data_IF_387210578117
#
_entry.id   IF_387210578117
#
_cell.length_a   1.000
_cell.length_b   1.000
_cell.length_c   1.000
_cell.angle_alpha   90.00
_cell.angle_beta   90.00
_cell.angle_gamma   90.00
#
_symmetry.space_group_name_H-M   'P 1'
#
loop_
_entity.id
_entity.type
_entity.pdbx_description
1 polymer ?
#
# COMPACT_ATOMS: atom_id res chain seq x y z
N UNK A 1 9.87 1.76 15.00
CA UNK A 1 8.71 0.41 14.19
C UNK A 1 9.65 -0.34 13.61
N UNK A 2 10.87 0.15 12.68
CA UNK A 2 11.44 -0.73 12.05
C UNK A 2 12.86 -1.72 12.68
N UNK A 3 13.17 -1.19 13.95
CA UNK A 3 13.49 -2.64 14.47
C UNK A 3 12.63 -3.45 15.34
N UNK A 4 11.69 -2.78 15.97
CA UNK A 4 10.88 -3.84 16.95
C UNK A 4 9.37 -4.60 16.22
N UNK A 5 9.35 -3.56 15.00
CA UNK A 5 7.92 -4.54 14.40
C UNK A 5 6.72 -4.52 15.15
N UNK A 6 6.63 -3.29 16.08
CA UNK A 6 5.28 -3.13 17.48
C UNK A 6 4.96 -1.73 17.21
N UNK A 7 3.93 -1.43 17.23
CA UNK A 7 3.24 -0.02 17.39
C UNK A 7 2.19 0.06 19.09
N UNK A 8 2.29 0.51 19.66
CA UNK A 8 0.96 0.56 21.02
C UNK A 8 -0.20 0.38 20.12
N UNK A 9 -0.87 0.09 20.59
CA UNK A 9 -2.77 0.58 20.16
C UNK A 9 -2.98 1.51 21.58
N UNK A 10 -4.39 2.10 21.00
CA UNK A 10 -4.90 2.58 21.60
C UNK A 10 -5.70 1.87 22.25
N UNK A 11 -6.09 0.76 22.09
CA UNK A 11 -6.86 -0.64 22.64
C UNK A 11 -5.92 -1.03 24.00
N UNK A 12 -6.61 -0.89 24.55
CA UNK A 12 -5.59 -1.66 25.70
C UNK A 12 -5.23 -3.06 25.81
N UNK A 13 -4.12 -3.61 25.83
CA UNK A 13 -3.75 -5.20 25.90
C UNK A 13 -3.72 -5.36 24.31
N UNK A 14 -3.67 -4.60 23.16
CA UNK A 14 -3.28 -4.73 21.87
C UNK A 14 -1.86 -4.38 21.38
N UNK A 15 -1.23 -4.91 20.37
CA UNK A 15 -0.27 -4.36 19.98
C UNK A 15 0.47 -4.19 18.46
N UNK A 16 0.15 -3.32 17.78
CA UNK A 16 0.14 -3.45 16.63
C UNK A 16 1.77 -3.80 16.04
N UNK A 17 1.45 -3.96 14.64
CA UNK A 17 2.93 -4.02 14.00
C UNK A 17 2.85 -5.39 13.52
N UNK A 18 3.90 -5.56 12.43
CA UNK A 18 4.22 -6.76 12.17
C UNK A 18 4.75 -8.23 13.13
N UNK A 19 5.18 -7.59 14.42
CA UNK A 19 5.82 -8.55 15.07
C UNK A 19 4.53 -8.50 16.67
N UNK A 20 3.30 -7.47 16.53
CA UNK A 20 2.55 -7.69 17.19
C UNK A 20 1.10 -8.37 16.90
N UNK A 21 -0.10 -8.13 17.11
CA UNK A 21 -1.40 -8.57 16.82
C UNK A 21 -2.15 -8.36 15.37
N UNK A 22 -0.84 -7.57 14.84
CA UNK A 22 -1.47 -7.34 13.78
C UNK A 22 -1.71 -7.93 12.53
N UNK A 23 -3.05 -8.65 11.62
CA UNK A 23 -2.56 -9.17 10.24
C UNK A 23 -3.20 -9.05 9.40
N UNK A 24 -2.39 -9.18 8.33
CA UNK A 24 -2.72 -9.13 6.64
C UNK A 24 -3.72 -10.04 5.75
N UNK A 25 -4.42 -9.75 4.47
CA UNK A 25 -4.82 -10.86 3.76
C UNK A 25 -3.70 -11.20 2.58
N UNK A 26 -2.23 -11.15 3.26
CA UNK A 26 -1.42 -11.90 2.16
C UNK A 26 -0.75 -12.95 3.31
N UNK A 27 0.55 -13.08 3.38
CA UNK A 27 1.62 -13.75 4.45
C UNK A 27 0.82 -14.22 5.68
N UNK A 28 -0.17 -13.15 6.18
CA UNK A 28 -1.23 -13.43 7.32
C UNK A 28 -0.35 -12.59 8.64
N UNK A 29 0.81 -12.96 9.52
CA UNK A 29 1.04 -12.47 10.13
C UNK A 29 2.86 -12.98 10.73
N UNK A 30 3.50 -11.89 11.44
CA UNK A 30 4.45 -12.12 11.31
C UNK A 30 4.85 -13.08 12.49
N UNK A 31 3.83 -13.16 12.86
CA UNK A 31 4.00 -14.50 14.32
C UNK A 31 5.02 -14.10 15.91
N UNK A 32 4.84 -12.57 16.09
CA UNK A 32 5.83 -12.11 16.99
C UNK A 32 7.67 -12.62 16.56
N UNK A 33 7.87 -12.04 15.32
CA UNK A 33 8.91 -13.06 14.92
C UNK A 33 9.50 -14.23 14.80
N UNK A 34 8.67 -15.21 15.02
CA UNK A 34 8.86 -16.45 14.72
C UNK A 34 8.70 -17.69 13.59
N UNK A 35 7.94 -16.14 12.78
CA UNK A 35 7.72 -16.64 11.14
C UNK A 35 8.89 -16.29 10.46
N UNK A 36 10.05 -17.13 10.88
CA UNK A 36 11.59 -16.64 10.48
C UNK A 36 11.56 -16.23 8.66
N UNK A 37 10.51 -16.73 7.69
CA UNK A 37 10.30 -16.22 6.65
C UNK A 37 10.45 -15.01 6.51
N UNK A 38 9.52 -14.49 7.28
CA UNK A 38 9.48 -13.04 7.50
C UNK A 38 10.63 -11.98 7.61
N UNK A 39 11.58 -12.49 8.00
CA UNK A 39 12.46 -11.66 8.65
C UNK A 39 13.95 -11.57 7.74
N UNK A 40 13.54 -12.00 6.21
CA UNK A 40 14.62 -11.29 5.60
C UNK A 40 14.01 -9.73 5.15
N UNK A 41 13.53 -9.27 5.82
CA UNK A 41 12.67 -7.73 5.48
C UNK A 41 12.74 -7.14 7.30
N UNK A 42 13.16 -7.96 8.20
CA UNK A 42 13.81 -7.20 9.31
C UNK A 42 15.16 -6.21 8.97
N UNK A 43 15.75 -5.37 10.09
CA UNK A 43 16.44 -4.61 9.92
C UNK A 43 17.33 -5.35 11.17
N UNK A 44 17.42 -6.87 11.46
CA UNK A 44 18.55 -7.15 12.21
C UNK A 44 19.31 -8.08 11.46
N UNK A 45 20.19 -8.61 11.86
CA UNK A 45 20.89 -10.01 11.77
C UNK A 45 19.83 -11.47 11.46
N UNK A 46 20.14 -12.00 10.04
CA UNK A 46 18.98 -13.03 9.96
C UNK A 46 19.33 -14.07 11.10
N UNK A 47 18.46 -14.23 11.86
CA UNK A 47 19.09 -15.74 12.36
C UNK A 47 20.17 -15.69 13.81
N UNK A 48 20.02 -14.19 14.04
CA UNK A 48 20.73 -13.69 15.53
C UNK A 48 19.45 -13.14 16.04
N UNK A 49 19.34 -13.33 17.64
CA UNK A 49 18.42 -12.80 18.73
C UNK A 49 18.29 -11.28 18.63
N UNK A 50 20.00 -10.41 18.31
CA UNK A 50 20.19 -9.50 18.99
C UNK A 50 21.28 -8.73 17.65
N UNK A 51 21.08 -7.31 17.54
CA UNK A 51 22.00 -6.42 17.28
C UNK A 51 21.08 -6.15 15.53
N UNK A 52 21.60 -4.40 15.48
CA UNK A 52 20.84 -3.80 14.20
C UNK A 52 21.66 -4.27 13.27
N UNK A 53 21.26 -4.81 11.87
CA UNK A 53 21.95 -4.51 10.98
C UNK A 53 22.13 -3.35 10.19
N UNK A 54 22.95 -2.19 10.28
CA UNK A 54 22.94 -0.78 9.64
C UNK A 54 23.52 -1.01 8.53
N UNK A 55 24.14 -2.20 7.92
CA UNK A 55 24.45 -2.24 6.12
C UNK A 55 22.86 -2.73 5.18
N UNK A 56 21.96 -3.13 6.09
CA UNK A 56 20.97 -3.26 5.70
C UNK A 56 20.51 -1.65 4.58
N UNK A 57 20.17 -0.65 5.74
CA UNK A 57 20.09 0.59 5.13
C UNK A 57 21.32 1.40 4.66
N UNK A 58 22.44 1.31 5.03
CA UNK A 58 23.15 1.90 4.79
C UNK A 58 24.49 0.92 3.69
N UNK A 59 24.49 -0.09 3.69
CA UNK A 59 25.81 -0.90 2.88
C UNK A 59 25.44 -0.59 1.33
N UNK A 60 26.81 0.07 1.21
CA UNK A 60 27.39 0.40 -0.79
C UNK A 60 26.87 -0.35 -1.35
N UNK A 61 27.17 -1.54 -1.24
CA UNK A 61 27.13 -2.94 -1.44
C UNK A 61 26.25 -4.11 -1.28
N UNK A 62 26.25 -4.63 -2.54
CA UNK A 62 25.31 -6.38 -1.82
C UNK A 62 26.50 -7.23 -1.33
N UNK A 63 26.18 -7.71 -0.20
CA UNK A 63 27.23 -9.05 0.17
C UNK A 63 26.10 -10.10 0.92
N UNK A 64 26.22 -11.15 0.76
CA UNK A 64 25.63 -12.03 1.33
C UNK A 64 26.14 -12.59 2.74
N UNK A 65 26.06 -11.69 3.60
CA UNK A 65 26.71 -11.92 5.06
C UNK A 65 25.86 -13.11 5.71
N UNK A 66 25.39 -13.60 5.65
CA UNK A 66 24.79 -14.95 6.02
C UNK A 66 25.32 -15.86 5.72
N UNK A 67 25.53 -16.55 4.33
CA UNK A 67 26.26 -17.47 3.78
C UNK A 67 27.59 -17.05 3.96
N UNK A 68 29.11 -16.06 3.87
CA UNK A 68 29.73 -15.68 4.25
C UNK A 68 30.14 -16.20 6.08
N UNK A 69 29.19 -15.95 6.86
CA UNK A 69 29.46 -15.93 8.30
C UNK A 69 29.05 -17.49 8.37
N UNK A 70 27.92 -18.40 7.88
CA UNK A 70 27.84 -19.77 7.56
C UNK A 70 28.97 -20.79 7.23
N UNK A 71 29.28 -20.11 6.68
CA UNK A 71 30.82 -20.93 5.79
C UNK A 71 31.80 -20.38 6.55
N UNK A 72 32.44 -19.58 7.09
CA UNK A 72 33.74 -18.69 8.05
C UNK A 72 33.25 -20.10 9.34
N UNK A 73 32.19 -20.20 10.00
CA UNK A 73 31.51 -20.81 11.15
C UNK A 73 31.64 -22.62 10.76
N UNK A 74 31.51 -22.66 9.55
CA UNK A 74 31.57 -24.10 9.44
C UNK A 74 33.11 -24.72 8.98
N UNK A 75 33.95 -23.76 8.82
CA UNK A 75 35.22 -23.86 8.82
C UNK A 75 36.04 -23.38 9.92
N UNK A 76 35.34 -23.14 11.17
CA UNK A 76 36.20 -22.84 12.36
C UNK A 76 37.48 -23.74 13.28
N UNK A 77 37.04 -24.92 12.71
CA UNK A 77 37.87 -25.93 13.74
C UNK A 77 38.44 -26.71 12.53
N UNK A 78 38.49 -26.48 10.93
CA UNK A 78 38.88 -27.33 9.95
C UNK A 78 40.78 -26.85 9.91
N UNK A 79 41.43 -27.35 10.05
CA UNK A 79 42.94 -27.36 10.40
C UNK A 79 43.66 -27.45 8.51
N UNK A 80 42.75 -27.67 7.96
CA UNK A 80 43.37 -27.46 6.55
C UNK A 80 43.78 -26.05 5.50
N UNK A 81 44.85 -26.17 5.02
CA UNK A 81 45.14 -25.23 4.50
C UNK A 81 44.39 -24.49 3.33
N UNK A 82 43.57 -25.10 2.34
CA UNK A 82 42.76 -24.46 1.58
C UNK A 82 41.75 -24.02 1.84
N UNK A 83 40.96 -24.94 3.51
CA UNK A 83 39.70 -24.14 4.16
C UNK A 83 40.10 -22.77 4.68
N UNK A 84 41.53 -22.76 5.79
CA UNK A 84 42.05 -21.71 5.90
C UNK A 84 42.03 -20.60 5.40
N UNK A 85 42.74 -20.21 3.76
CA UNK A 85 43.00 -19.76 2.73
C UNK A 85 41.32 -18.52 2.34
N UNK A 86 40.19 -19.81 2.04
CA UNK A 86 39.15 -19.39 2.20
C UNK A 86 38.39 -18.55 3.36
N UNK A 87 38.39 -18.87 4.22
CA UNK A 87 38.32 -18.30 5.36
C UNK A 87 39.14 -17.11 5.97
N UNK A 88 40.00 -16.68 5.62
CA UNK A 88 40.42 -15.69 5.54
C UNK A 88 40.33 -14.68 4.67
N UNK A 89 40.18 -14.97 2.86
CA UNK A 89 39.91 -14.46 1.51
C UNK A 89 38.62 -13.97 2.35
N UNK A 90 37.24 -14.35 2.80
CA UNK A 90 35.64 -14.32 3.26
C UNK A 90 36.21 -13.05 4.14
N UNK A 91 36.85 -12.76 5.66
CA UNK A 91 37.43 -12.05 6.16
C UNK A 91 37.56 -10.80 5.46
N UNK A 92 38.52 -11.27 4.71
CA UNK A 92 38.78 -9.84 3.95
C UNK A 92 37.79 -9.11 3.05
N UNK A 93 37.00 -9.75 2.36
CA UNK A 93 35.77 -9.56 1.45
C UNK A 93 35.11 -8.88 2.39
N UNK A 94 34.64 -9.77 3.47
CA UNK A 94 33.64 -8.66 4.87
C UNK A 94 34.34 -7.43 5.16
N UNK A 95 35.83 -7.66 5.18
CA UNK A 95 36.34 -6.12 5.76
C UNK A 95 36.33 -5.06 4.56
N UNK A 96 36.01 -5.49 3.05
CA UNK A 96 36.26 -4.52 2.40
C UNK A 96 34.81 -4.10 2.11
N UNK A 97 33.92 -4.69 2.08
CA UNK A 97 32.05 -4.40 2.01
C UNK A 97 31.83 -3.43 3.56
N UNK A 98 32.15 -3.68 4.64
CA UNK A 98 32.20 -2.89 5.56
C UNK A 98 32.01 -1.56 5.70
N UNK A 99 33.23 -1.49 4.86
CA UNK A 99 34.11 0.08 4.86
C UNK A 99 33.21 0.58 3.53
N UNK A 100 32.22 0.23 2.95
CA UNK A 100 32.02 0.99 1.89
C UNK A 100 30.34 1.39 2.67
N UNK A 101 30.43 2.42 3.14
CA UNK A 101 28.96 3.00 3.90
C UNK A 101 28.83 4.17 3.00
N UNK A 102 26.95 4.07 2.80
CA UNK A 102 26.77 5.21 2.21
C UNK A 102 25.41 5.63 2.72
N UNK A 103 25.10 6.93 2.14
CA UNK A 103 23.43 6.99 2.92
C UNK A 103 22.43 6.55 2.07
N UNK A 104 21.64 6.39 2.32
CA UNK A 104 20.42 5.19 1.99
C UNK A 104 19.93 5.82 0.54
N UNK A 105 20.28 4.67 -0.46
CA UNK A 105 19.60 5.05 -1.89
C UNK A 105 17.97 4.25 -1.52
N UNK A 106 17.66 4.40 -2.85
CA UNK A 106 16.14 3.73 -3.01
C UNK A 106 16.32 2.16 -2.69
N UNK A 107 17.07 1.48 -3.73
CA UNK A 107 17.28 0.04 -3.94
C UNK A 107 17.21 -0.50 -2.02
N UNK A 108 17.61 0.09 -1.27
CA UNK A 108 17.91 -0.19 0.16
C UNK A 108 16.54 -0.18 0.61
N UNK A 109 15.97 0.71 0.75
CA UNK A 109 14.69 1.29 1.04
C UNK A 109 13.87 -0.53 0.38
N UNK A 110 14.25 -0.53 -0.71
CA UNK A 110 13.42 -1.80 -1.62
C UNK A 110 13.36 -2.69 -1.82
N UNK A 111 14.31 -3.11 -1.15
CA UNK A 111 14.98 -4.81 -0.43
C UNK A 111 13.91 -5.54 0.11
N UNK A 112 13.18 -4.45 0.79
CA UNK A 112 12.02 -4.54 2.00
C UNK A 112 10.69 -4.31 1.42
N UNK A 113 10.98 -2.73 1.17
CA UNK A 113 9.69 -2.27 0.66
C UNK A 113 8.93 -2.89 -0.71
N UNK A 114 9.97 -3.29 -1.73
CA UNK A 114 9.21 -3.58 -2.90
C UNK A 114 9.07 -4.86 -3.24
N UNK A 115 9.71 -5.75 -2.17
CA UNK A 115 9.10 -7.27 -2.38
C UNK A 115 8.54 -7.50 -0.80
N UNK A 116 7.74 -6.50 -0.75
CA UNK A 116 7.01 -7.44 0.47
C UNK A 116 5.70 -8.48 0.45
N UNK A 117 5.23 -9.15 1.08
CA UNK A 117 4.04 -9.92 0.84
C UNK A 117 4.47 -11.33 -0.24
N UNK A 118 6.18 -11.43 -0.11
CA UNK A 118 7.06 -12.71 -0.64
C UNK A 118 7.53 -12.79 -2.30
N UNK A 119 7.65 -11.37 -2.54
CA UNK A 119 7.83 -10.97 -4.33
C UNK A 119 7.74 -9.79 -4.92
N UNK A 120 8.76 -9.16 -5.63
CA UNK A 120 8.42 -7.79 -6.09
C UNK A 120 7.12 -7.65 -6.45
N UNK A 121 7.07 -5.96 -6.60
CA UNK A 121 5.52 -5.77 -6.91
C UNK A 121 3.79 -6.11 -6.28
N UNK A 122 4.43 -7.59 -5.00
CA UNK A 122 3.30 -8.08 -4.35
C UNK A 122 2.38 -6.91 -3.44
N UNK A 123 2.95 -6.32 -2.82
CA UNK A 123 1.90 -5.63 -1.75
C UNK A 123 1.03 -4.36 -2.07
N UNK A 124 1.97 -3.28 -1.84
CA UNK A 124 1.26 -1.75 -2.56
C UNK A 124 1.12 -1.56 -3.58
N UNK A 125 1.44 -2.00 -5.08
CA UNK A 125 1.50 -1.59 -5.78
C UNK A 125 1.97 -1.06 -6.39
N UNK A 126 2.36 0.27 -5.86
CA UNK A 126 2.71 1.92 -6.11
C UNK A 126 4.37 1.63 -5.92
N UNK A 127 4.76 0.23 -5.18
CA UNK A 127 6.65 -0.08 -5.06
C UNK A 127 7.03 -1.35 -5.68
N UNK A 128 7.55 -0.74 -6.21
CA UNK A 128 8.24 -2.37 -7.02
C UNK A 128 9.72 -1.60 -7.60
N UNK A 129 10.55 -2.46 -7.65
CA UNK A 129 11.95 -2.82 -8.20
C UNK A 129 11.77 -1.65 -9.21
N UNK A 130 11.26 -1.00 -9.93
CA UNK A 130 11.37 -0.29 -11.35
C UNK A 130 11.70 0.98 -10.77
N UNK A 131 10.65 1.49 -9.51
CA UNK A 131 11.30 2.57 -8.78
C UNK A 131 12.87 2.35 -8.06
N UNK A 132 13.77 1.68 -8.76
CA UNK A 132 15.23 2.24 -8.19
C UNK A 132 16.01 3.25 -9.19
N UNK A 133 15.76 3.10 -10.10
CA UNK A 133 15.65 3.64 -11.28
C UNK A 133 14.90 4.47 -12.90
N UNK A 134 13.62 5.00 -11.99
CA UNK A 134 12.32 5.45 -12.66
C UNK A 134 12.60 6.37 -13.75
N UNK A 135 11.92 6.69 -14.64
CA UNK A 135 12.09 7.54 -15.47
C UNK A 135 10.73 8.70 -15.21
N UNK A 136 10.87 9.93 -15.71
CA UNK A 136 9.71 10.55 -15.36
C UNK A 136 7.78 10.05 -15.33
N UNK A 137 8.07 9.32 -16.65
CA UNK A 137 6.82 9.09 -16.72
C UNK A 137 6.43 7.76 -15.69
N UNK A 138 6.94 7.31 -15.20
CA UNK A 138 6.52 5.87 -13.69
C UNK A 138 6.77 7.20 -12.72
N UNK A 139 7.44 8.06 -12.12
CA UNK A 139 7.38 8.72 -10.91
C UNK A 139 8.14 10.06 -10.97
N UNK A 140 7.28 11.31 -11.25
CA UNK A 140 8.60 12.82 -11.37
C UNK A 140 9.24 13.09 -10.42
N UNK A 141 9.14 12.16 -9.01
CA UNK A 141 10.27 12.48 -7.96
C UNK A 141 11.26 11.69 -8.02
N UNK A 142 11.05 11.17 -8.21
CA UNK A 142 11.92 9.59 -7.97
C UNK A 142 13.18 9.74 -9.46
N UNK A 143 12.08 10.06 -10.32
CA UNK A 143 13.36 9.93 -12.44
C UNK A 143 14.69 10.34 -11.87
N UNK A 144 15.23 9.44 -12.93
CA UNK A 144 16.88 9.40 -12.57
C UNK A 144 17.22 10.39 -13.05
N UNK A 145 16.51 10.60 -14.11
CA UNK A 145 16.74 12.14 -15.34
C UNK A 145 15.90 13.45 -14.65
N UNK A 146 15.92 13.67 -13.49
CA UNK A 146 15.15 14.64 -13.19
C UNK A 146 15.61 14.88 -11.50
N UNK A 147 14.11 14.68 -10.63
CA UNK A 147 14.36 15.48 -9.61
C UNK A 147 15.51 13.85 -8.50
N UNK A 148 15.43 13.15 -9.30
CA UNK A 148 16.24 11.70 -8.71
C UNK A 148 15.75 11.84 -7.07
N UNK A 149 14.99 11.68 -6.69
CA UNK A 149 14.33 11.90 -5.15
C UNK A 149 14.91 10.05 -4.77
N UNK A 150 15.63 10.25 -3.34
CA UNK A 150 16.25 8.86 -2.51
C UNK A 150 14.29 9.11 -1.75
N UNK A 151 14.41 7.82 -0.96
CA UNK A 151 13.00 7.70 -0.39
C UNK A 151 13.45 8.60 1.08
N UNK A 152 14.22 9.26 1.62
CA UNK A 152 14.40 9.77 3.05
C UNK A 152 14.37 11.40 2.59
N UNK A 153 14.64 11.65 0.87
CA UNK A 153 13.90 13.10 0.71
C UNK A 153 12.59 13.49 1.25
N UNK A 154 11.55 12.66 1.39
CA UNK A 154 10.29 13.09 1.85
C UNK A 154 10.17 12.14 2.81
N UNK A 155 10.80 10.77 3.18
CA UNK A 155 10.57 10.59 4.26
C UNK A 155 11.80 10.97 5.13
N UNK A 156 11.40 12.11 6.18
CA UNK A 156 12.37 12.97 6.70
C UNK A 156 12.43 11.81 7.80
N UNK A 157 14.02 12.05 8.16
CA UNK A 157 14.09 11.10 9.41
C UNK A 157 15.19 11.95 10.30
N UNK A 158 14.89 11.66 11.41
CA UNK A 158 15.37 12.65 12.63
C UNK A 158 15.46 11.28 13.13
N UNK A 159 16.80 11.32 13.94
CA UNK A 159 18.01 10.03 14.64
C UNK A 159 17.04 8.59 14.89
N UNK A 160 17.34 8.50 13.05
CA UNK A 160 16.49 7.01 12.64
C UNK A 160 15.06 6.67 13.00
N UNK A 161 14.23 7.76 13.32
CA UNK A 161 12.83 7.59 13.54
C UNK A 161 12.74 8.52 12.16
N UNK A 162 12.18 7.30 11.04
CA UNK A 162 11.55 7.99 9.77
C UNK A 162 10.19 8.27 9.47
N UNK A 163 10.22 9.84 9.11
CA UNK A 163 8.76 9.94 8.98
C UNK A 163 7.61 8.90 8.12
N UNK A 164 6.65 8.41 8.64
CA UNK A 164 5.87 7.48 7.61
C UNK A 164 4.04 7.64 8.54
N UNK A 165 3.63 6.89 8.35
CA UNK A 165 1.99 6.72 8.59
C UNK A 165 1.99 5.48 9.68
N UNK A 166 1.32 5.33 11.25
CA UNK A 166 1.95 4.25 11.43
C UNK A 166 0.37 3.91 12.02
N UNK A 167 0.39 2.62 11.01
CA UNK A 167 -1.48 2.27 11.33
C UNK A 167 -2.61 2.56 11.48
N UNK A 168 -2.84 3.42 12.79
CA UNK A 168 -3.76 3.84 12.83
C UNK A 168 -3.58 5.52 12.93
N UNK A 169 -2.24 6.15 13.03
CA UNK A 169 -2.07 7.31 13.00
C UNK A 169 -1.33 8.10 11.77
N UNK A 170 -1.79 9.25 11.37
CA UNK A 170 -1.78 9.72 9.43
C UNK A 170 -0.38 10.00 9.69
N UNK A 171 -0.16 10.29 8.19
CA UNK A 171 1.57 10.53 8.08
C UNK A 171 1.88 11.84 8.95
N UNK A 172 1.03 12.99 8.76
CA UNK A 172 1.06 14.06 8.99
C UNK A 172 -0.20 14.55 9.86
N UNK A 173 -0.09 15.51 11.18
CA UNK A 173 -1.47 15.75 11.49
C UNK A 173 -1.50 17.01 10.76
N UNK A 174 -0.73 17.95 10.01
CA UNK A 174 -1.18 19.29 9.35
C UNK A 174 -0.69 19.25 7.71
N UNK A 175 -1.21 19.89 7.15
CA UNK A 175 -0.85 20.34 5.94
C UNK A 175 -0.46 21.88 5.27
N UNK A 176 0.76 21.65 6.16
CA UNK A 176 1.99 23.03 6.25
C UNK A 176 2.60 23.07 4.80
N UNK A 177 2.86 23.51 4.19
CA UNK A 177 4.32 23.84 3.42
C UNK A 177 5.57 24.18 3.96
N UNK A 178 6.63 24.01 4.14
CA UNK A 178 7.84 24.01 4.48
C UNK A 178 7.73 26.05 4.32
N UNK A 179 7.04 26.68 3.68
CA UNK A 179 7.46 28.09 3.86
C UNK A 179 6.50 28.51 4.83
N UNK A 180 5.73 27.72 5.03
CA UNK A 180 4.48 27.83 6.74
C UNK A 180 5.38 27.91 8.05
N UNK A 181 5.44 26.42 7.91
CA UNK A 181 6.58 25.72 8.38
C UNK A 181 7.71 25.07 8.13
N UNK A 182 9.00 25.51 8.86
CA UNK A 182 10.25 25.19 7.87
C UNK A 182 10.45 23.21 8.81
N UNK A 183 10.04 23.54 9.89
CA UNK A 183 10.45 22.18 10.98
C UNK A 183 9.28 20.83 10.30
N UNK A 184 8.25 21.44 9.26
CA UNK A 184 6.91 20.42 9.24
C UNK A 184 8.11 19.30 8.64
N UNK A 185 7.19 18.04 8.53
CA UNK A 185 7.53 16.63 7.94
C UNK A 185 7.71 16.96 6.62
N UNK A 186 8.54 16.56 5.35
CA UNK A 186 8.80 16.80 3.59
C UNK A 186 7.44 15.03 3.42
N UNK A 187 6.77 14.80 3.58
CA UNK A 187 6.26 13.77 3.65
C UNK A 187 4.71 13.81 2.74
N UNK A 188 3.88 15.33 2.95
CA UNK A 188 2.54 15.58 2.13
C UNK A 188 2.88 16.52 0.83
N UNK A 189 2.06 16.43 0.10
CA UNK A 189 2.38 17.44 -1.16
C UNK A 189 2.91 18.52 -0.97
N UNK A 190 1.71 19.35 -0.23
CA UNK A 190 1.37 20.38 0.42
C UNK A 190 2.66 21.00 0.90
N UNK A 191 3.75 20.19 1.60
CA UNK A 191 4.90 20.41 2.20
C UNK A 191 5.94 21.35 0.86
N UNK A 192 6.17 20.81 -0.27
CA UNK A 192 6.93 21.62 -1.26
C UNK A 192 5.83 22.38 -2.30
N UNK A 193 4.74 22.31 -2.38
CA UNK A 193 4.02 22.71 -3.03
C UNK A 193 2.73 23.47 -2.86
N UNK A 194 2.80 23.16 -1.56
CA UNK A 194 1.45 24.69 -0.80
C UNK A 194 0.39 23.69 -1.27
N UNK A 195 -0.95 24.63 -0.58
CA UNK A 195 -2.36 24.05 -0.92
C UNK A 195 -2.79 24.57 -2.35
N UNK A 196 -2.22 25.47 -2.97
CA UNK A 196 -2.73 26.60 -4.39
C UNK A 196 -1.91 26.04 -5.71
N UNK A 197 -1.59 24.30 -5.57
CA UNK A 197 -0.23 24.64 -6.73
C UNK A 197 -0.46 24.95 -8.35
N UNK A 198 -2.06 25.08 -8.65
CA UNK A 198 -2.38 25.41 -9.88
C UNK A 198 -2.71 26.49 -10.26
N UNK A 199 -1.62 27.37 -10.89
CA UNK A 199 -2.12 28.94 -11.07
C UNK A 199 -2.50 29.09 -11.71
N UNK A 200 -2.88 28.58 -13.24
CA UNK A 200 -4.10 29.06 -14.08
C UNK A 200 -5.54 27.92 -13.60
N UNK A 201 -5.53 27.41 -12.34
CA UNK A 201 -7.03 26.48 -12.62
C UNK A 201 -7.28 26.52 -11.18
N UNK A 202 -7.73 27.75 -10.84
CA UNK A 202 -8.81 28.12 -9.47
C UNK A 202 -9.61 27.23 -9.19
N UNK A 203 -9.86 26.42 -9.80
CA UNK A 203 -11.00 25.36 -10.17
C UNK A 203 -10.26 24.07 -9.52
N UNK A 204 -9.57 23.82 -9.86
CA UNK A 204 -8.86 22.58 -9.10
C UNK A 204 -8.14 22.72 -7.95
N UNK A 205 -7.31 24.11 -7.86
CA UNK A 205 -7.12 24.55 -6.08
C UNK A 205 -8.39 24.05 -5.21
N UNK A 206 -9.70 24.71 -5.70
CA UNK A 206 -10.89 24.60 -4.61
C UNK A 206 -11.14 22.79 -4.37
N UNK A 207 -10.62 22.30 -5.48
CA UNK A 207 -10.65 20.59 -5.56
C UNK A 207 -10.01 20.15 -4.28
N UNK A 208 -8.62 20.93 -4.17
CA UNK A 208 -7.43 20.13 -3.00
C UNK A 208 -8.49 20.47 -1.56
N UNK A 209 -9.52 21.10 -1.33
CA UNK A 209 -10.22 20.91 0.39
C UNK A 209 -10.64 19.67 0.20
N UNK A 210 -11.05 18.83 -0.40
CA UNK A 210 -11.86 17.60 -0.42
C UNK A 210 -11.30 16.17 -1.34
N UNK A 211 -10.52 16.33 -1.84
CA UNK A 211 -9.98 15.65 -3.39
C UNK A 211 -8.29 15.47 -2.81
N UNK A 212 -7.52 14.62 -2.65
CA UNK A 212 -6.41 14.39 -2.35
C UNK A 212 -5.25 14.43 -3.71
N UNK A 213 -4.42 15.06 -3.62
CA UNK A 213 -3.39 15.56 -4.74
C UNK A 213 -2.78 14.00 -5.29
N UNK A 214 -2.60 12.79 -4.62
CA UNK A 214 -2.69 11.83 -4.92
C UNK A 214 -3.93 11.66 -5.90
N UNK A 215 -5.06 11.09 -6.04
CA UNK A 215 -6.56 10.97 -5.90
C UNK A 215 -6.26 11.57 -7.44
N UNK A 216 -5.59 12.86 -8.11
CA UNK A 216 -5.45 12.81 -9.72
C UNK A 216 -4.61 12.70 -9.95
N UNK A 217 -3.13 12.80 -9.38
CA UNK A 217 -2.16 12.50 -9.98
C UNK A 217 -0.87 11.47 -10.11
N UNK A 218 -1.84 10.11 -9.11
CA UNK A 218 -1.44 8.89 -9.60
C UNK A 218 -2.98 8.38 -10.24
N UNK A 219 -2.89 8.73 -11.77
CA UNK A 219 -4.09 7.90 -12.32
C UNK A 219 -3.97 6.16 -12.68
N UNK A 220 -2.93 5.60 -12.16
CA UNK A 220 -3.05 4.19 -12.30
C UNK A 220 -1.37 3.50 -11.13
N UNK A 221 -1.81 2.80 -10.79
CA UNK A 221 -0.64 2.03 -10.20
C UNK A 221 0.07 0.49 -10.81
N UNK A 222 0.65 0.45 -10.20
CA UNK A 222 1.64 -1.15 -11.34
C UNK A 222 2.33 -0.71 -12.74
N UNK A 223 2.43 0.13 -12.69
CA UNK A 223 2.47 0.59 -14.42
C UNK A 223 4.15 -0.02 -14.51
N UNK A 224 4.76 -0.87 -14.01
CA UNK A 224 5.62 -1.89 -15.03
C UNK A 224 5.87 -3.25 -14.47
N UNK A 225 5.86 -2.97 -13.26
CA UNK A 225 5.42 -4.87 -12.53
C UNK A 225 3.84 -4.75 -11.93
N UNK A 226 3.04 -5.91 -12.41
CA UNK A 226 1.85 -6.43 -11.77
C UNK A 226 2.24 -6.46 -10.17
N UNK A 227 1.15 -6.29 -10.16
CA UNK A 227 0.48 -6.81 -8.19
C UNK A 227 -0.50 -7.49 -8.64
N UNK A 228 -0.53 -8.77 -7.05
CA UNK A 228 -1.38 -9.11 -6.60
C UNK A 228 -2.60 -8.51 -5.69
N UNK A 229 -3.44 -8.80 -6.84
CA UNK A 229 -4.92 -8.49 -6.81
C UNK A 229 -5.98 -9.38 -5.80
N UNK A 230 -5.74 -10.61 -5.54
CA UNK A 230 -6.55 -11.78 -4.70
C UNK A 230 -5.55 -12.78 -4.54
N UNK A 231 -5.39 -13.52 -3.34
CA UNK A 231 -4.81 -14.72 -2.43
C UNK A 231 -6.00 -14.94 -2.31
N UNK A 232 -6.29 -16.32 -2.38
CA UNK A 232 -6.98 -17.40 -1.89
C UNK A 232 -6.38 -18.49 -1.32
N UNK A 233 -6.34 -18.66 0.15
CA UNK A 233 -5.67 -19.79 0.46
C UNK A 233 -6.74 -20.96 0.42
N UNK A 234 -8.09 -20.93 0.30
CA UNK A 234 -8.88 -22.09 0.73
C UNK A 234 -8.25 -23.20 -0.33
N UNK A 235 -7.60 -22.66 -1.22
CA UNK A 235 -6.85 -23.62 -2.61
C UNK A 235 -5.68 -23.94 -1.88
N UNK A 236 -4.71 -23.59 -1.02
CA UNK A 236 -3.40 -24.20 -0.37
C UNK A 236 -3.65 -25.54 -0.01
N UNK A 237 -2.48 -26.38 -0.05
CA UNK A 237 -2.71 -27.77 -0.29
C UNK A 237 -2.66 -28.62 -1.18
N UNK A 238 -3.48 -28.30 -2.20
CA UNK A 238 -2.83 -28.92 -3.42
C UNK A 238 -1.80 -29.43 -3.99
N UNK A 239 -2.03 -30.63 -4.16
CA UNK A 239 -0.63 -31.57 -4.74
C UNK A 239 -0.58 -32.11 -6.57
N UNK A 240 0.53 -31.87 -7.20
CA UNK A 240 0.03 -33.13 -8.62
C UNK A 240 1.21 -34.18 -8.05
N UNK A 241 0.20 -35.58 -8.46
CA UNK A 241 1.71 -36.89 -7.83
C UNK A 241 1.83 -36.20 -6.62
N UNK A 242 1.54 -36.17 -5.82
CA UNK A 242 2.04 -36.15 -4.39
C UNK A 242 2.94 -35.02 -3.96
N UNK A 243 3.50 -34.19 -5.29
CA UNK A 243 4.11 -33.21 -5.21
C UNK A 243 3.82 -31.76 -5.05
N UNK A 244 4.38 -30.38 -4.21
CA UNK A 244 4.34 -29.52 -4.36
C UNK A 244 4.32 -29.07 -6.01
N UNK A 245 3.51 -28.05 -6.66
CA UNK A 245 3.65 -27.18 -7.61
C UNK A 245 3.22 -25.71 -8.03
N UNK A 246 3.78 -25.39 -9.13
CA UNK A 246 3.47 -23.80 -8.94
C UNK A 246 2.80 -23.84 -10.58
N UNK A 247 1.81 -22.50 -10.76
CA UNK A 247 1.10 -22.95 -11.81
C UNK A 247 2.01 -21.29 -12.85
N UNK A 248 1.64 -20.89 -13.66
CA UNK A 248 2.89 -19.48 -13.84
C UNK A 248 0.94 -18.83 -15.15
N UNK A 249 0.99 -17.97 -14.62
CA UNK A 249 0.17 -17.15 -15.59
C UNK A 249 0.25 -16.34 -16.42
N UNK A 250 -0.38 -15.59 -17.09
CA UNK A 250 -0.26 -14.49 -18.14
C UNK A 250 1.23 -13.77 -18.02
N UNK A 251 1.05 -13.06 -16.77
CA UNK A 251 2.18 -11.74 -16.37
C UNK A 251 3.45 -12.79 -16.34
N UNK A 252 3.87 -14.22 -16.47
CA UNK A 252 5.35 -14.68 -16.05
C UNK A 252 4.94 -14.85 -14.57
N UNK A 253 3.96 -14.71 -13.50
CA UNK A 253 3.75 -14.06 -12.22
C UNK A 253 2.96 -15.82 -11.48
N UNK A 254 3.33 -16.41 -10.88
CA UNK A 254 2.61 -17.67 -10.34
C UNK A 254 0.76 -17.33 -10.24
N UNK A 255 0.03 -18.17 -10.71
CA UNK A 255 -1.56 -17.86 -10.52
C UNK A 255 -1.90 -19.01 -9.63
N UNK A 256 -0.84 -19.78 -8.86
CA UNK A 256 -1.34 -21.04 -8.40
C UNK A 256 0.07 -21.38 -7.17
N UNK A 257 0.32 -21.57 -5.90
CA UNK A 257 1.21 -22.14 -5.68
C UNK A 257 0.84 -23.43 -4.30
N UNK A 258 1.17 -24.51 -4.38
CA UNK A 258 0.48 -25.30 -3.72
C UNK A 258 0.81 -24.67 -2.01
N UNK A 259 2.28 -24.34 -1.48
CA UNK A 259 2.62 -23.83 -0.28
C UNK A 259 1.28 -22.42 -0.36
N UNK A 260 0.49 -22.10 -0.99
CA UNK A 260 -0.01 -20.44 -0.99
C UNK A 260 -1.48 -20.58 -1.46
N UNK A 261 -1.87 -21.12 -2.25
CA UNK A 261 -2.92 -21.28 -3.26
C UNK A 261 -3.17 -20.75 -4.08
N UNK A 262 -4.31 -20.02 -4.66
CA UNK A 262 -4.68 -19.12 -5.87
C UNK A 262 -4.37 -17.49 -5.71
N UNK A 263 -3.87 -17.11 -7.00
CA UNK A 263 -3.43 -15.67 -6.91
C UNK A 263 -4.32 -15.24 -8.38
N UNK A 264 -4.76 -13.86 -8.21
CA UNK A 264 -4.86 -12.93 -9.29
C UNK A 264 -4.39 -11.88 -9.55
N UNK A 265 -3.68 -11.22 -10.54
CA UNK A 265 -2.63 -10.56 -10.36
C UNK A 265 -3.13 -9.09 -11.73
N UNK A 266 -2.80 -7.89 -11.70
CA UNK A 266 -3.33 -6.78 -12.77
C UNK A 266 -2.28 -5.87 -12.96
N UNK A 267 -1.81 -5.17 -13.88
CA UNK A 267 -1.18 -4.32 -14.32
C UNK A 267 -1.65 -3.12 -14.65
N UNK A 268 -1.48 -1.59 -14.40
CA UNK A 268 -1.65 -0.71 -14.58
C UNK A 268 -3.44 -0.45 -14.46
N UNK A 269 -3.54 -0.77 -13.01
CA UNK A 269 -4.48 -0.69 -11.91
C UNK A 269 -5.46 0.76 -11.68
N UNK A 270 -6.32 1.16 -12.02
CA UNK A 270 -7.00 1.98 -11.82
C UNK A 270 -7.15 2.27 -9.66
N UNK A 271 -6.81 3.01 -8.88
CA UNK A 271 -7.06 2.64 -7.63
C UNK A 271 -8.94 2.86 -7.21
N UNK A 272 -8.99 2.22 -6.25
CA UNK A 272 -10.54 2.78 -5.59
C UNK A 272 -10.35 3.90 -4.73
N UNK A 273 -11.46 4.82 -4.13
CA UNK A 273 -11.45 6.04 -3.89
C UNK A 273 -12.29 6.18 -2.52
N UNK A 274 -11.50 6.48 -1.37
CA UNK A 274 -12.39 6.30 -0.31
C UNK A 274 -12.20 7.81 0.81
N UNK A 275 -12.98 8.30 1.11
CA UNK A 275 -12.98 9.20 2.62
C UNK A 275 -11.87 8.78 3.15
N UNK A 276 -11.08 9.10 4.05
CA UNK A 276 -9.95 9.05 4.38
C UNK A 276 -9.33 10.53 5.33
N UNK A 277 -9.27 9.84 6.08
CA UNK A 277 -8.47 11.42 7.33
C UNK A 277 -7.20 11.07 8.14
N UNK A 278 -6.85 9.83 7.37
CA UNK A 278 -5.45 9.11 7.51
C UNK A 278 -5.01 8.44 8.91
N UNK A 279 -6.06 7.82 9.00
CA UNK A 279 -6.58 6.82 9.87
C UNK A 279 -7.15 5.61 9.24
N UNK A 280 -6.61 4.29 9.99
CA UNK A 280 -7.30 3.07 9.74
C UNK A 280 -8.06 1.90 10.66
N UNK A 281 -9.33 1.91 9.79
CA UNK A 281 -9.48 0.42 11.04
C UNK A 281 -8.95 -0.76 10.48
N UNK A 282 -8.45 -1.43 11.53
CA UNK A 282 -7.55 -2.64 11.31
C UNK A 282 -8.13 -3.59 12.71
N UNK A 283 -8.75 -4.89 11.83
CA UNK A 283 -9.03 -6.19 12.56
C UNK A 283 -7.72 -6.78 12.65
N UNK A 284 -7.34 -7.41 13.88
CA UNK A 284 -5.81 -8.06 14.40
C UNK A 284 -6.56 -9.41 14.98
N UNK A 285 -5.51 -10.11 15.19
CA UNK A 285 -5.92 -11.63 15.48
C UNK A 285 -6.79 -11.74 16.88
N UNK A 286 -6.82 -10.25 17.81
CA UNK A 286 -7.31 -10.16 19.03
C UNK A 286 -9.30 -10.09 19.04
N UNK A 287 -9.72 -9.55 17.69
CA UNK A 287 -10.92 -8.92 17.18
C UNK A 287 -11.56 -10.19 16.56
N UNK A 288 -12.58 -9.92 17.57
CA UNK A 288 -14.06 -10.91 17.09
C UNK A 288 -14.21 -9.91 14.81
N UNK A 289 -14.75 -11.17 14.54
CA UNK A 289 -15.44 -10.99 13.47
C UNK A 289 -16.43 -11.53 12.76
N UNK A 290 -17.24 -11.19 11.96
CA UNK A 290 -18.41 -12.04 11.51
C UNK A 290 -17.98 -12.74 9.78
N UNK A 291 -17.94 -13.73 10.09
CA UNK A 291 -17.85 -14.72 9.26
C UNK A 291 -18.59 -14.87 7.65
N UNK A 292 -19.75 -14.61 7.71
CA UNK A 292 -20.94 -14.07 7.12
C UNK A 292 -20.84 -12.70 5.84
N UNK A 293 -20.13 -11.83 6.52
CA UNK A 293 -19.23 -10.89 6.03
C UNK A 293 -18.31 -10.85 5.19
N UNK A 294 -18.08 -9.92 4.61
CA UNK A 294 -16.73 -9.65 4.02
C UNK A 294 -15.69 -9.05 4.86
N UNK A 295 -14.78 -9.65 5.81
CA UNK A 295 -14.11 -8.98 6.74
C UNK A 295 -13.05 -7.67 6.32
N UNK A 296 -13.24 -6.80 6.83
CA UNK A 296 -12.31 -5.64 6.04
C UNK A 296 -11.23 -5.19 6.99
N UNK A 297 -10.15 -6.14 6.98
CA UNK A 297 -9.06 -5.88 7.84
C UNK A 297 -7.92 -5.08 7.96
N UNK A 298 -8.24 -4.18 6.79
CA UNK A 298 -7.91 -2.63 7.03
C UNK A 298 -8.67 -1.98 6.37
N UNK A 299 -8.93 -0.39 7.03
CA UNK A 299 -10.10 -0.39 5.80
C UNK A 299 -9.94 1.21 6.11
N UNK A 300 -9.98 2.14 5.05
CA UNK A 300 -9.57 3.22 5.64
C UNK A 300 -10.72 4.23 6.07
N UNK A 301 -10.68 5.05 7.34
CA UNK A 301 -11.40 5.66 8.01
C UNK A 301 -11.83 7.49 7.31
N UNK A 302 -12.76 7.87 7.52
CA UNK A 302 -13.17 9.59 6.97
C UNK A 302 -14.56 9.30 6.43
N UNK A 303 -15.05 10.60 6.68
CA UNK A 303 -16.20 10.99 5.83
C UNK A 303 -16.92 12.20 5.45
N UNK A 304 -17.31 12.60 4.64
CA UNK A 304 -17.46 13.77 3.80
C UNK A 304 -17.44 14.88 4.75
N UNK A 305 -18.21 15.04 6.01
CA UNK A 305 -18.45 15.67 7.64
C UNK A 305 -17.31 15.85 8.11
N UNK A 306 -16.20 14.79 7.86
CA UNK A 306 -14.85 15.18 8.73
C UNK A 306 -14.22 16.03 7.57
N UNK A 307 -13.76 17.31 8.94
CA UNK A 307 -13.37 18.42 8.52
C UNK A 307 -11.01 18.19 7.60
N UNK A 308 -10.87 16.80 8.78
CA UNK A 308 -9.88 16.56 8.23
C UNK A 308 -9.54 15.09 6.86
N UNK A 309 -11.11 14.93 6.68
CA UNK A 309 -11.16 13.73 5.44
C UNK A 309 -10.92 14.28 3.87
N UNK A 310 -10.24 13.60 3.14
CA UNK A 310 -10.34 13.86 1.63
C UNK A 310 -10.94 12.62 0.94
N UNK A 311 -11.11 12.61 -0.28
CA UNK A 311 -11.10 11.40 -1.31
C UNK A 311 -9.47 11.50 -1.50
N UNK A 312 -9.12 9.70 -0.99
CA UNK A 312 -7.95 9.28 -1.25
C UNK A 312 -8.06 8.24 -2.24
N UNK A 313 -6.76 7.86 -2.89
CA UNK A 313 -6.78 6.46 -3.69
C UNK A 313 -6.20 5.41 -2.90
N UNK A 314 -6.30 3.97 -2.92
CA UNK A 314 -6.29 3.11 -2.71
C UNK A 314 -6.48 2.01 -3.47
N UNK A 315 -5.04 0.94 -3.09
CA UNK A 315 -5.02 -0.84 -3.92
C UNK A 315 -6.01 -1.32 -2.39
N UNK A 316 -7.41 -1.99 -2.81
CA UNK A 316 -7.88 -2.83 -2.33
C UNK A 316 -7.29 -4.16 -2.91
N UNK A 317 -6.66 -4.77 -1.98
CA UNK A 317 -6.41 -6.38 -2.09
C UNK A 317 -7.37 -7.36 -1.55
N UNK A 318 -7.84 -8.06 -2.29
CA UNK A 318 -8.80 -8.97 -1.50
C UNK A 318 -8.43 -10.79 -1.47
N UNK A 319 -9.38 -11.34 -0.88
CA UNK A 319 -9.17 -13.16 -0.63
C UNK A 319 -9.63 -13.29 0.24
N UNK A 320 -9.64 -15.05 0.64
CA UNK A 320 -9.81 -15.90 1.38
C UNK A 320 -8.51 -16.60 2.64
N UNK A 321 -9.08 -16.12 3.82
CA UNK A 321 -7.59 -16.71 4.81
C UNK A 321 -8.25 -17.42 5.92
N UNK A 322 -7.49 -17.99 6.54
CA UNK A 322 -8.20 -18.70 7.57
C UNK A 322 -8.11 -18.17 8.57
N UNK A 323 -9.78 -18.70 9.16
CA UNK A 323 -10.06 -18.06 10.83
C UNK A 323 -10.72 -19.21 11.83
N UNK A 324 -10.48 -18.77 13.19
CA UNK A 324 -11.11 -19.92 13.86
C UNK A 324 -12.61 -20.25 13.95
N UNK A 325 -13.15 -20.67 13.81
CA UNK A 325 -14.86 -21.20 13.10
C UNK A 325 -15.54 -21.07 14.99
N UNK A 326 -14.85 -21.23 16.08
CA UNK A 326 -15.41 -21.19 17.34
C UNK A 326 -15.07 -20.17 17.62
N UNK A 327 -14.00 -19.39 17.90
CA UNK A 327 -13.60 -18.03 18.24
C UNK A 327 -13.97 -16.72 17.28
N UNK A 328 -14.50 -17.10 16.34
CA UNK A 328 -14.74 -15.74 15.11
C UNK A 328 -13.76 -15.25 15.36
N UNK A 329 -12.54 -15.56 15.01
CA UNK A 329 -10.87 -14.12 15.11
C UNK A 329 -10.16 -14.63 14.01
N UNK A 330 -9.53 -14.24 13.15
CA UNK A 330 -8.87 -14.35 12.38
C UNK A 330 -7.51 -15.24 12.91
N UNK A 331 -6.65 -16.05 12.45
CA UNK A 331 -5.86 -16.69 12.48
C UNK A 331 -4.76 -16.28 12.90
N UNK A 332 -3.33 -16.88 13.26
CA UNK A 332 -1.95 -16.41 12.42
C UNK A 332 -1.04 -18.00 12.25
N UNK A 333 -1.61 -18.35 11.33
CA UNK A 333 -0.60 -19.34 11.03
C UNK A 333 1.02 -19.36 10.86
N UNK A 334 2.22 -20.25 11.73
CA UNK A 334 3.37 -20.31 10.74
C UNK A 334 3.41 -20.35 9.87
N UNK A 335 3.81 -20.27 8.38
CA UNK A 335 3.99 -20.81 7.47
C UNK A 335 5.08 -21.50 7.04
N UNK A 336 6.42 -20.26 7.39
CA UNK A 336 7.72 -20.93 6.80
C UNK A 336 8.27 -21.44 8.03
N UNK A 337 9.43 -22.54 7.61
CA UNK A 337 10.63 -23.15 8.63
C UNK A 337 10.09 -24.85 8.22
N UNK A 338 10.58 -25.74 9.23
CA UNK A 338 10.60 -26.87 9.19
C UNK A 338 9.06 -27.60 9.09
N UNK A 339 8.73 -26.89 10.20
CA UNK A 339 7.31 -26.86 10.93
C UNK A 339 6.17 -26.12 10.20
N UNK A 340 6.45 -25.19 10.00
CA UNK A 340 5.44 -24.16 9.12
C UNK A 340 4.49 -25.03 8.14
N UNK A 341 3.59 -24.61 7.09
CA UNK A 341 2.41 -24.65 6.66
C UNK A 341 3.31 -25.07 5.01
N UNK A 342 4.48 -24.31 5.03
CA UNK A 342 5.05 -24.49 3.08
C UNK A 342 5.53 -25.75 3.22
N UNK A 343 6.18 -26.25 4.39
CA UNK A 343 6.89 -27.50 4.60
C UNK A 343 5.77 -28.54 4.59
N UNK A 344 4.87 -28.44 5.62
CA UNK A 344 4.18 -29.72 6.61
C UNK A 344 2.76 -29.85 5.90
N UNK A 345 2.44 -28.34 5.00
CA UNK A 345 0.93 -28.37 4.51
C UNK A 345 -0.23 -29.20 5.72
N UNK A 346 -0.10 -28.46 6.45
CA UNK A 346 -0.70 -29.07 7.71
C UNK A 346 -1.14 -27.39 8.19
N UNK A 347 -2.15 -26.88 8.08
CA UNK A 347 -2.27 -25.86 8.13
C UNK A 347 -3.06 -25.62 9.83
N UNK A 348 -3.64 -26.71 10.60
CA UNK A 348 -4.35 -26.83 11.74
C UNK A 348 -3.41 -26.38 12.70
N UNK A 349 -2.05 -27.41 12.27
CA UNK A 349 -0.91 -27.24 13.02
C UNK A 349 0.01 -26.03 13.16
N UNK A 350 -0.25 -25.64 11.88
CA UNK A 350 0.41 -24.40 11.71
C UNK A 350 0.10 -23.05 12.34
N UNK A 351 -1.70 -22.96 12.29
CA UNK A 351 -2.54 -22.11 13.42
C UNK A 351 -2.11 -22.35 14.76
N UNK A 352 -2.23 -23.94 14.85
CA UNK A 352 -1.95 -24.21 16.80
C UNK A 352 -0.59 -23.07 17.18
N UNK A 353 0.40 -23.41 16.42
CA UNK A 353 1.83 -22.85 16.88
C UNK A 353 1.69 -21.44 16.45
N UNK A 354 1.38 -21.16 15.65
CA UNK A 354 1.76 -19.30 15.21
C UNK A 354 0.36 -18.49 16.28
N UNK A 355 -0.72 -18.54 16.57
CA UNK A 355 -1.26 -18.06 17.45
C UNK A 355 -0.96 -18.56 18.91
N UNK A 356 -0.43 -19.67 19.31
CA UNK A 356 0.50 -20.23 20.62
C UNK A 356 1.50 -18.47 20.73
N UNK A 357 2.11 -18.21 20.09
CA UNK A 357 3.47 -17.10 19.92
C UNK A 357 2.70 -16.09 20.20
N UNK A 358 1.72 -15.75 19.96
CA UNK A 358 1.14 -14.67 20.08
C UNK A 358 0.25 -14.35 21.48
N UNK A 359 0.47 -15.65 22.12
CA UNK A 359 -0.54 -15.61 23.00
C UNK A 359 -2.07 -15.24 22.79
N UNK A 360 -2.70 -16.36 21.92
CA UNK A 360 -3.91 -16.06 21.63
C UNK A 360 -4.65 -17.72 21.03
N UNK A 361 -5.72 -17.96 22.56
CA UNK A 361 -6.23 -19.71 21.78
C UNK A 361 -6.84 -19.70 20.45
N UNK A 362 -6.59 -21.04 20.46
CA UNK A 362 -6.99 -21.64 19.19
C UNK A 362 -7.95 -22.85 19.27
N UNK A 363 -9.16 -22.88 19.00
CA UNK A 363 -10.41 -23.76 19.27
C UNK A 363 -9.93 -24.79 18.85
N UNK A 364 -9.15 -25.40 17.87
CA UNK A 364 -8.92 -26.48 17.40
C UNK A 364 -9.49 -26.64 15.86
N UNK A 365 -10.29 -25.81 15.49
CA UNK A 365 -11.20 -25.95 14.43
C UNK A 365 -10.98 -24.33 13.45
N UNK A 366 -10.74 -24.29 12.41
CA UNK A 366 -10.95 -23.42 11.15
C UNK A 366 -11.46 -23.62 10.31
N UNK A 367 -11.95 -21.97 9.72
CA UNK A 367 -12.44 -22.20 8.27
C UNK A 367 -11.94 -21.24 7.79
N UNK A 368 -12.56 -20.36 6.28
CA UNK A 368 -11.96 -19.49 5.79
C UNK A 368 -13.04 -17.80 5.29
N UNK A 369 -12.15 -17.01 5.47
CA UNK A 369 -13.68 -15.77 5.45
C UNK A 369 -12.76 -15.07 4.16
N UNK A 370 -13.89 -14.09 3.65
CA UNK A 370 -13.43 -13.22 2.82
C UNK A 370 -12.94 -12.21 3.47
N UNK A 371 -12.14 -11.74 2.67
CA UNK A 371 -11.32 -9.97 3.35
C UNK A 371 -10.74 -9.60 2.41
N UNK A 372 -10.53 -8.17 2.63
CA UNK A 372 -10.46 -7.36 1.83
C UNK A 372 -8.94 -6.29 2.72
N UNK A 373 -8.24 -5.76 2.38
CA UNK A 373 -6.96 -5.06 2.64
C UNK A 373 -6.36 -3.78 2.20
N UNK A 374 -6.74 -2.43 2.12
CA UNK A 374 -6.70 -0.99 1.78
C UNK A 374 -5.03 -1.01 2.06
N UNK A 375 -4.47 -0.03 0.85
CA UNK A 375 -2.95 0.17 0.62
C UNK A 375 -3.27 1.74 0.47
N UNK A 376 -3.14 2.70 0.56
CA UNK A 376 -2.99 3.47 0.14
C UNK A 376 -1.74 3.69 -0.80
N UNK A 377 -2.08 4.73 -1.76
CA UNK A 377 -1.24 5.02 -3.00
C UNK A 377 -0.80 6.56 -3.28
N UNK A 378 0.34 6.31 -3.26
CA UNK A 378 1.40 7.54 -2.70
C UNK A 378 2.75 7.57 -3.52
N UNK A 379 2.89 6.68 -4.29
CA UNK A 379 4.02 6.83 -5.24
C UNK A 379 3.58 6.74 -6.83
N UNK A 380 4.76 6.52 -7.72
CA UNK A 380 4.42 6.61 -8.90
C UNK A 380 3.48 7.99 -9.37
N UNK A 381 3.46 9.04 -8.73
CA UNK A 381 3.19 10.40 -9.26
C UNK A 381 2.94 10.53 -10.72
N UNK A 382 2.35 10.71 -11.47
CA UNK A 382 2.45 10.72 -12.82
C UNK A 382 3.00 12.22 -13.50
N UNK A 383 3.50 12.52 -14.64
CA UNK A 383 3.53 14.06 -15.04
C UNK A 383 1.92 14.64 -15.08
N UNK A 384 2.34 16.10 -15.08
CA UNK A 384 0.76 16.98 -14.20
C UNK A 384 0.30 16.86 -15.70
N UNK A 385 0.39 16.77 -17.31
CA UNK A 385 0.08 16.48 -18.21
C UNK A 385 -0.88 14.90 -18.36
N UNK A 386 -1.05 13.98 -16.91
CA UNK A 386 -1.12 12.93 -17.09
C UNK A 386 -2.06 12.44 -15.88
N UNK A 387 -2.08 14.06 -15.22
CA UNK A 387 -3.53 13.73 -14.13
C UNK A 387 -4.52 13.74 -14.38
N UNK A 388 -5.24 12.99 -13.79
CA UNK A 388 -6.67 12.94 -13.86
C UNK A 388 -7.71 14.23 -14.63
N UNK A 389 -8.55 14.24 -15.98
CA UNK A 389 -8.71 15.18 -16.15
C UNK A 389 -10.55 15.18 -15.80
N UNK A 390 -11.80 16.32 -15.61
CA UNK A 390 -12.52 16.50 -15.33
C UNK A 390 -13.28 15.48 -15.44
N UNK A 391 -13.76 15.15 -16.52
CA UNK A 391 -14.37 13.92 -17.03
C UNK A 391 -14.40 12.58 -16.59
N UNK A 392 -13.14 12.13 -16.01
CA UNK A 392 -12.83 11.00 -15.42
C UNK A 392 -13.83 10.69 -13.91
N UNK A 393 -14.27 11.70 -13.18
CA UNK A 393 -14.72 11.72 -12.50
C UNK A 393 -16.15 11.92 -12.56
N UNK A 394 -16.64 13.70 -13.46
CA UNK A 394 -17.54 13.96 -13.30
C UNK A 394 -18.43 13.54 -14.50
N UNK A 395 -18.65 12.34 -14.93
CA UNK A 395 -19.04 11.36 -15.52
C UNK A 395 -20.38 10.75 -15.43
N UNK A 396 -21.07 10.38 -15.80
CA UNK A 396 -22.51 9.07 -14.85
C UNK A 396 -22.01 7.72 -15.31
N UNK A 397 -21.24 7.57 -16.36
CA UNK A 397 -21.04 5.92 -16.51
C UNK A 397 -19.24 5.79 -16.20
N UNK A 398 -19.35 5.10 -15.81
CA UNK A 398 -17.95 4.90 -15.57
C UNK A 398 -16.81 5.86 -14.43
N UNK A 399 -17.69 6.46 -13.78
CA UNK A 399 -16.62 7.96 -12.89
C UNK A 399 -15.64 7.07 -11.87
N UNK A 400 -14.78 7.33 -11.65
CA UNK A 400 -13.48 7.06 -10.98
C UNK A 400 -14.43 7.32 -9.52
N UNK A 401 -14.93 7.98 -9.32
CA UNK A 401 -16.04 8.47 -7.76
C UNK A 401 -16.85 7.72 -7.63
N UNK A 402 -17.14 6.96 -8.57
CA UNK A 402 -18.79 6.19 -8.89
C UNK A 402 -19.30 5.48 -7.02
N UNK A 403 -18.35 5.48 -6.30
CA UNK A 403 -18.25 4.64 -5.19
C UNK A 403 -18.84 6.03 -3.69
N UNK A 404 -18.34 7.09 -4.35
CA UNK A 404 -18.35 8.32 -3.29
C UNK A 404 -19.73 8.75 -3.26
N UNK A 405 -20.72 8.14 -2.49
CA UNK A 405 -22.13 8.79 -2.35
C UNK A 405 -22.20 9.89 -0.86
N UNK A 406 -23.06 10.79 -1.24
CA UNK A 406 -23.87 11.52 0.18
C UNK A 406 -23.23 12.82 -0.39
N UNK A 407 -22.26 13.26 -1.35
CA UNK A 407 -21.84 14.50 -2.11
C UNK A 407 -22.80 14.40 -3.53
N UNK A 408 -23.29 15.45 -3.98
CA UNK A 408 -23.71 15.69 -5.42
C UNK A 408 -22.17 16.17 -6.47
N UNK A 409 -22.21 15.39 -6.96
CA UNK A 409 -21.07 15.84 -8.34
C UNK A 409 -21.49 15.98 -9.46
N UNK A 410 -21.45 17.15 -9.74
CA UNK A 410 -21.69 17.81 -11.29
C UNK A 410 -21.71 16.94 -12.20
N UNK A 411 -22.58 16.64 -13.14
CA UNK A 411 -22.41 15.25 -14.53
C UNK A 411 -22.01 14.62 -14.15
N UNK A 412 -21.67 13.76 -12.76
CA UNK A 412 -22.12 12.69 -12.31
C UNK A 412 -23.88 12.11 -11.36
N UNK A 413 -23.78 12.93 -10.68
CA UNK A 413 -25.46 13.19 -10.22
C UNK A 413 -26.25 14.06 -10.96
N UNK A 414 -27.47 13.64 -10.56
CA UNK A 414 -28.61 14.34 -11.18
C UNK A 414 -29.89 14.56 -10.14
N UNK A 415 -30.91 15.71 -10.41
CA UNK A 415 -31.48 15.85 -9.46
C UNK A 415 -32.88 16.20 -10.08
N UNK A 416 -33.59 15.30 -10.26
CA UNK A 416 -34.87 15.28 -11.69
C UNK A 416 -35.26 16.37 -11.26
N UNK A 417 -35.53 16.70 -10.24
CA UNK A 417 -36.46 18.08 -9.75
C UNK A 417 -35.98 19.62 -9.84
N UNK A 418 -34.40 19.47 -9.53
CA UNK A 418 -33.82 20.91 -9.47
C UNK A 418 -33.78 20.80 -11.46
N UNK A 419 -33.44 19.75 -12.16
CA UNK A 419 -32.71 19.61 -13.76
C UNK A 419 -34.38 19.88 -14.19
N UNK A 420 -35.13 19.63 -13.83
CA UNK A 420 -36.74 20.13 -14.59
C UNK A 420 -37.20 21.53 -14.06
N UNK A 421 -36.63 22.34 -12.55
CA UNK A 421 -36.65 23.54 -12.68
C UNK A 421 -35.82 24.59 -13.34
N UNK A 422 -34.52 24.10 -14.04
CA UNK A 422 -33.45 24.56 -14.00
C UNK A 422 -34.26 24.43 -15.90
N UNK A 423 -34.85 23.57 -16.42
CA UNK A 423 -34.98 23.64 -17.89
C UNK A 423 -36.49 24.28 -18.26
N UNK A 424 -37.20 24.51 -17.32
CA UNK A 424 -37.94 25.54 -16.64
C UNK A 424 -37.64 26.99 -16.99
N UNK A 425 -36.91 27.12 -16.24
CA UNK A 425 -35.85 28.38 -16.30
C UNK A 425 -35.81 28.89 -17.56
N UNK A 426 -34.47 28.10 -18.22
CA UNK A 426 -33.80 27.85 -19.56
C UNK A 426 -35.35 28.07 -20.64
N UNK A 427 -36.10 26.97 -20.93
CA UNK A 427 -37.10 27.16 -21.65
C UNK A 427 -37.68 28.87 -21.09
N UNK A 428 -38.23 29.32 -20.09
CA UNK A 428 -38.87 30.56 -19.61
C UNK A 428 -38.29 31.63 -20.69
N UNK A 429 -36.90 31.71 -20.32
CA UNK A 429 -36.19 32.52 -20.29
C UNK A 429 -35.77 32.46 -22.22
N UNK A 430 -35.54 31.98 -22.70
CA UNK A 430 -35.89 31.43 -24.11
C UNK A 430 -36.75 31.68 -25.20
N UNK A 431 -38.11 31.17 -24.57
CA UNK A 431 -39.74 32.53 -24.68
C UNK A 431 -39.73 33.81 -24.64
N UNK A 432 -39.28 33.91 -23.44
CA UNK A 432 -39.37 35.49 -23.37
C UNK A 432 -38.34 36.13 -23.93
N UNK A 433 -37.03 35.83 -24.41
CA UNK A 433 -36.43 36.55 -25.64
C UNK A 433 -36.99 36.23 -26.83
N UNK A 434 -37.63 35.25 -27.24
CA UNK A 434 -37.97 35.28 -28.63
C UNK A 434 -39.60 36.25 -28.55
N UNK A 435 -40.39 36.14 -27.17
CA UNK A 435 -41.32 37.37 -26.97
C UNK A 435 -40.92 38.40 -27.74
N UNK A 436 -40.25 38.53 -26.65
CA UNK A 436 -39.18 40.08 -26.56
C UNK A 436 -38.85 40.89 -28.24
N UNK A 437 -38.08 39.32 -28.79
CA UNK A 437 -38.10 39.76 -30.18
C UNK A 437 -38.80 40.06 -30.96
N UNK A 438 -39.94 39.39 -30.88
CA UNK A 438 -41.02 39.35 -31.78
C UNK A 438 -41.71 41.09 -32.00
N UNK A 439 -42.06 41.18 -30.31
CA UNK A 439 -42.57 42.35 -30.15
C UNK A 439 -41.60 43.57 -31.06
N UNK A 440 -40.64 43.36 -31.13
CA UNK A 440 -39.74 44.71 -31.35
C UNK A 440 -39.68 44.29 -33.05
N UNK A 441 -39.79 43.39 -33.69
CA UNK A 441 -40.11 43.09 -35.25
C UNK A 441 -41.26 43.88 -35.93
N UNK A 442 -42.52 43.44 -34.25
CA UNK A 442 -43.93 44.05 -35.12
C UNK A 442 -44.14 45.05 -34.63
N UNK A 443 -43.93 46.02 -33.50
CA UNK A 443 -43.49 47.51 -33.12
C UNK A 443 -42.53 48.49 -34.35
N UNK A 444 -41.48 47.65 -34.87
CA UNK A 444 -40.73 48.42 -35.93
C UNK A 444 -41.78 48.67 -37.44
N UNK A 445 -42.33 47.61 -37.36
CA UNK A 445 -42.93 48.12 -38.67
C UNK A 445 -44.56 48.49 -38.56
N UNK A 446 -44.88 48.49 -37.28
CA UNK A 446 -46.12 49.08 -36.85
C UNK A 446 -46.22 50.55 -37.27
N UNK A 447 -45.57 51.27 -37.90
CA UNK A 447 -45.45 53.21 -38.18
C UNK A 447 -45.40 53.08 -40.00
N UNK A 448 -46.41 52.65 -39.70
CA UNK A 448 -46.83 53.40 -41.55
C UNK A 448 -48.51 53.36 -41.27
N UNK A 449 -48.59 54.62 -40.39
CA UNK A 449 -49.44 56.10 -41.38
C UNK A 449 -49.75 57.15 -40.49
#
# INVERSE_FOLDING_TARGET
>A
IHWTWKVASENQGIMNGKAGHAVNNFCISGNAMEDKGCLGCHVGWNGVEEGVNCLNCHGGETYNYKEAFGDIQAFLEDDDPDTKEIVAELQEEIKSVVKHITMPQRNHCGECHFKGGGGDGVKHGDLDTSLTKPNRALDVHMAAEGANFTCTRCHTTVKHNIAGRLYTRPASAERKSLIEDDMATKITCESCHGNVPHKTDSKMNDHVDKVACQSCHIPEYARVNPTKMWWDWTKAGKKKDGKPYVEKGPYGKPTYKSIKGEFKWAKNVQPEYFWYNGSFSNIGIKDEIDPADIVEVSHPLGEKTDPNARIHPFKIHRGKQPYDKINKRLVAPILSGPNGFWSTFDMNDAIARGNKTLDVPYSGEFDYVETTYAFPITHMVAPGEKALNCTECHIRENSRLANITGIYLPGRDKNDFIDTIGMIAVLGAFFGVMLHGLGRFFTRNGKED
#
